data_IF_044914970759
#
_entry.id   IF_044914970759
#
_cell.length_a   1.000
_cell.length_b   1.000
_cell.length_c   1.000
_cell.angle_alpha   90.00
_cell.angle_beta   90.00
_cell.angle_gamma   90.00
#
_symmetry.space_group_name_H-M   'P 1'
#
loop_
_entity.id
_entity.type
_entity.pdbx_description
1 polymer ?
#
# COMPACT_ATOMS: atom_id res chain seq x y z
N UNK A 1 20.78 22.38 36.56
CA UNK A 1 20.61 20.62 35.95
C UNK A 1 20.40 20.74 34.57
N UNK A 2 19.14 21.44 34.25
CA UNK A 2 18.95 21.19 33.01
C UNK A 2 19.97 21.76 31.67
N UNK A 3 21.07 22.73 31.72
CA UNK A 3 22.19 22.94 30.79
C UNK A 3 23.11 22.06 30.62
N UNK A 4 23.57 21.60 31.40
CA UNK A 4 24.33 20.36 31.77
C UNK A 4 24.30 19.16 31.21
N UNK A 5 22.26 18.77 31.13
CA UNK A 5 21.79 17.90 30.03
C UNK A 5 21.77 18.27 28.72
N UNK A 6 22.19 19.20 28.25
CA UNK A 6 21.81 19.73 26.94
C UNK A 6 23.43 19.76 26.29
N UNK A 7 24.69 20.05 27.38
CA UNK A 7 25.97 20.26 26.80
C UNK A 7 26.43 18.15 26.91
N UNK A 8 25.49 17.62 27.89
CA UNK A 8 25.82 16.22 27.51
C UNK A 8 25.45 15.67 26.64
N UNK A 9 24.23 16.00 25.70
CA UNK A 9 23.93 15.33 24.53
C UNK A 9 24.93 16.32 23.15
N UNK A 10 25.32 17.21 23.77
CA UNK A 10 26.02 17.70 22.92
C UNK A 10 27.09 17.06 22.42
N UNK A 11 27.72 16.91 23.57
CA UNK A 11 29.45 15.58 23.71
C UNK A 11 29.12 14.31 23.30
N UNK A 12 27.85 13.73 23.59
CA UNK A 12 27.66 12.32 23.02
C UNK A 12 27.77 12.24 21.50
N UNK A 13 26.94 13.38 20.75
CA UNK A 13 26.95 13.15 19.41
C UNK A 13 28.34 13.64 18.76
N UNK A 14 29.20 14.45 19.19
CA UNK A 14 30.72 14.89 19.19
C UNK A 14 31.38 13.57 18.98
N UNK A 15 31.42 12.67 20.13
CA UNK A 15 31.65 11.03 20.78
C UNK A 15 31.75 10.60 19.68
N UNK A 16 30.48 10.25 18.83
CA UNK A 16 29.92 9.30 18.03
C UNK A 16 30.51 10.05 16.51
N UNK A 17 30.45 11.31 16.44
CA UNK A 17 31.15 11.75 15.14
C UNK A 17 32.98 11.17 15.18
N UNK A 18 33.56 11.48 16.10
CA UNK A 18 34.92 11.25 16.04
C UNK A 18 35.53 9.44 15.80
N UNK A 19 34.36 8.44 16.54
CA UNK A 19 34.68 7.34 16.58
C UNK A 19 34.41 6.87 14.80
N UNK A 20 33.74 7.21 14.06
CA UNK A 20 33.11 6.96 12.82
C UNK A 20 34.01 7.02 11.63
N UNK A 21 35.34 8.20 12.14
CA UNK A 21 36.29 8.46 11.17
C UNK A 21 37.80 8.16 11.06
N UNK A 22 38.30 7.33 12.10
CA UNK A 22 39.14 6.29 12.03
C UNK A 22 38.91 5.08 11.63
N UNK A 23 39.83 5.07 10.43
CA UNK A 23 40.83 3.86 9.39
C UNK A 23 39.45 3.94 8.16
N UNK A 24 40.32 4.43 7.05
CA UNK A 24 39.62 4.06 5.55
C UNK A 24 40.98 3.50 5.21
N UNK A 25 41.36 2.16 4.99
CA UNK A 25 42.40 1.44 4.32
C UNK A 25 42.42 1.73 3.09
N UNK A 26 43.00 1.88 1.68
CA UNK A 26 43.32 2.14 0.45
C UNK A 26 43.36 0.83 -0.08
N UNK A 27 43.00 0.26 -1.27
CA UNK A 27 42.96 -0.66 -1.47
C UNK A 27 42.86 -0.62 -3.67
N UNK A 28 43.89 -0.30 -3.97
CA UNK A 28 43.61 -0.01 -5.90
C UNK A 28 43.32 -1.17 -6.42
N UNK A 29 42.16 -1.08 -7.09
CA UNK A 29 41.94 -1.90 -8.46
C UNK A 29 42.32 -1.27 -9.65
N UNK A 30 43.61 -1.76 -10.76
CA UNK A 30 43.35 -0.98 -11.88
C UNK A 30 42.54 -2.15 -13.02
N UNK A 31 42.02 -1.70 -14.10
CA UNK A 31 41.38 -2.60 -15.07
C UNK A 31 41.46 -3.14 -16.21
N UNK A 32 40.55 -3.68 -16.60
CA UNK A 32 40.89 -3.75 -18.42
C UNK A 32 39.99 -3.94 -19.04
N UNK A 33 38.99 -3.59 -20.27
CA UNK A 33 37.99 -3.64 -20.71
C UNK A 33 38.23 -4.89 -22.04
N UNK A 34 37.67 -5.27 -22.14
CA UNK A 34 37.77 -6.38 -23.45
C UNK A 34 36.30 -6.41 -24.31
N UNK A 35 36.26 -5.84 -25.64
CA UNK A 35 35.86 -5.50 -26.73
C UNK A 35 35.42 -7.40 -27.07
N UNK A 36 34.05 -7.35 -27.45
CA UNK A 36 34.04 -9.01 -28.55
C UNK A 36 32.94 -8.31 -29.48
N UNK A 37 33.32 -8.24 -30.86
CA UNK A 37 31.82 -7.62 -31.61
C UNK A 37 31.45 -9.54 -32.29
N UNK A 38 30.67 -9.45 -32.62
CA UNK A 38 29.73 -10.04 -33.86
C UNK A 38 29.24 -11.24 -34.28
N UNK A 39 27.85 -11.45 -34.76
CA UNK A 39 27.14 -12.47 -35.47
C UNK A 39 26.13 -12.77 -34.73
N UNK A 40 24.59 -12.21 -35.23
CA UNK A 40 23.74 -12.54 -36.37
C UNK A 40 22.25 -12.18 -36.33
N UNK A 41 22.30 -10.91 -36.99
CA UNK A 41 20.54 -10.90 -37.65
C UNK A 41 20.03 -11.97 -37.95
N UNK A 42 19.10 -12.65 -37.78
CA UNK A 42 18.20 -13.69 -38.91
C UNK A 42 16.80 -12.93 -38.72
N UNK A 43 16.11 -12.21 -39.80
CA UNK A 43 15.23 -11.67 -40.23
C UNK A 43 14.06 -13.08 -40.01
N UNK A 44 12.99 -13.18 -39.69
CA UNK A 44 11.75 -13.73 -39.33
C UNK A 44 10.59 -12.89 -39.53
N UNK A 45 9.83 -12.83 -40.83
CA UNK A 45 8.63 -12.64 -40.85
C UNK A 45 7.85 -13.98 -40.52
N UNK A 46 6.87 -14.44 -40.02
CA UNK A 46 6.54 -15.61 -39.83
C UNK A 46 5.52 -15.32 -39.18
N UNK A 47 4.13 -16.09 -40.34
CA UNK A 47 2.90 -15.61 -40.08
C UNK A 47 2.42 -16.92 -38.87
N UNK A 48 1.22 -15.77 -37.58
CA UNK A 48 0.81 -16.63 -37.03
C UNK A 48 -1.13 -16.21 -37.15
N UNK A 49 -1.61 -16.74 -38.18
CA UNK A 49 -2.29 -17.87 -37.93
C UNK A 49 -3.56 -17.78 -37.61
N UNK A 50 -4.96 -18.36 -38.58
CA UNK A 50 -6.15 -18.00 -37.93
C UNK A 50 -6.91 -18.78 -36.73
N UNK A 51 -6.08 -19.33 -35.66
CA UNK A 51 -5.97 -19.71 -34.38
C UNK A 51 -6.29 -18.85 -33.56
N UNK A 52 -5.78 -17.35 -33.39
CA UNK A 52 -5.69 -16.16 -32.63
C UNK A 52 -6.84 -15.84 -32.98
N UNK A 53 -7.76 -15.41 -34.20
CA UNK A 53 -8.85 -14.98 -34.63
C UNK A 53 -10.17 -15.65 -33.42
N UNK A 54 -10.20 -16.70 -33.38
CA UNK A 54 -11.28 -17.56 -32.37
C UNK A 54 -10.67 -17.94 -30.55
N UNK A 55 -9.63 -17.12 -30.46
CA UNK A 55 -9.49 -16.67 -28.89
C UNK A 55 -9.74 -15.63 -27.92
N UNK A 56 -10.04 -14.59 -29.21
CA UNK A 56 -10.26 -13.09 -29.40
C UNK A 56 -11.18 -13.01 -27.79
N UNK A 57 -12.33 -13.86 -27.98
CA UNK A 57 -13.84 -13.50 -26.72
C UNK A 57 -13.96 -13.74 -25.61
N UNK A 58 -12.36 -15.33 -25.52
CA UNK A 58 -12.21 -15.84 -24.00
C UNK A 58 -11.78 -14.99 -22.83
N UNK A 59 -12.35 -15.47 -21.95
CA UNK A 59 -12.06 -14.98 -20.69
C UNK A 59 -10.65 -15.22 -20.20
N UNK A 60 -9.70 -14.42 -19.99
CA UNK A 60 -8.33 -14.39 -19.53
C UNK A 60 -8.30 -14.64 -17.80
N UNK A 61 -9.31 -15.12 -17.29
CA UNK A 61 -9.77 -14.90 -15.84
C UNK A 61 -8.78 -16.09 -15.54
N UNK A 62 -7.89 -15.62 -14.45
CA UNK A 62 -7.18 -17.02 -13.70
C UNK A 62 -8.14 -18.13 -12.71
N UNK A 63 -8.39 -18.85 -12.70
CA UNK A 63 -8.80 -19.96 -11.96
C UNK A 63 -7.89 -20.65 -10.84
N UNK A 64 -8.65 -20.47 -9.64
CA UNK A 64 -7.65 -21.18 -8.86
C UNK A 64 -9.06 -21.70 -7.45
N UNK A 65 -8.62 -22.22 -7.17
CA UNK A 65 -9.04 -23.67 -6.08
C UNK A 65 -10.43 -24.77 -7.00
N UNK A 66 -11.10 -25.22 -6.12
CA UNK A 66 -11.34 -26.63 -6.78
C UNK A 66 -11.53 -27.72 -7.19
N UNK A 67 -11.67 -28.94 -7.24
CA UNK A 67 -10.94 -30.18 -7.65
C UNK A 67 -9.60 -30.48 -8.71
N UNK A 68 -9.84 -29.32 -9.82
CA UNK A 68 -9.15 -29.22 -11.09
C UNK A 68 -8.33 -27.83 -10.38
N UNK A 69 -8.27 -26.90 -9.56
CA UNK A 69 -7.27 -25.95 -9.88
C UNK A 69 -5.76 -26.05 -9.00
N UNK A 70 -5.14 -24.80 -9.21
CA UNK A 70 -4.39 -24.67 -7.73
C UNK A 70 -4.65 -24.53 -6.62
N UNK A 71 -4.52 -25.48 -5.47
CA UNK A 71 -4.62 -25.15 -4.35
C UNK A 71 -4.56 -23.72 -3.76
N UNK A 72 -5.64 -22.83 -2.94
CA UNK A 72 -5.22 -21.92 -2.59
C UNK A 72 -4.59 -21.83 -1.44
N UNK A 73 -3.79 -21.61 -1.10
CA UNK A 73 -2.47 -21.36 -0.27
C UNK A 73 -3.32 -20.18 1.09
N UNK A 74 -3.67 -19.19 0.37
CA UNK A 74 -4.00 -18.31 1.31
C UNK A 74 -5.24 -18.05 2.24
N UNK A 75 -6.18 -17.70 3.16
CA UNK A 75 -7.02 -18.29 4.36
C UNK A 75 -7.38 -17.19 5.50
N UNK A 76 -8.07 -17.35 6.23
CA UNK A 76 -8.11 -15.81 6.75
C UNK A 76 -7.21 -15.61 7.84
N UNK A 77 -6.03 -16.56 8.38
CA UNK A 77 -4.96 -16.62 9.40
C UNK A 77 -3.99 -16.14 8.95
N UNK A 78 -3.96 -15.87 7.19
CA UNK A 78 -2.96 -14.99 6.75
C UNK A 78 -3.44 -13.09 6.50
N UNK A 79 -4.76 -12.78 6.63
CA UNK A 79 -4.99 -11.69 6.70
C UNK A 79 -4.91 -11.12 8.30
N UNK A 80 -4.13 -10.15 8.34
CA UNK A 80 -4.22 -9.87 9.65
C UNK A 80 -4.49 -7.92 9.66
N UNK A 81 -5.98 -7.67 10.99
CA UNK A 81 -6.43 -6.94 10.97
C UNK A 81 -7.73 -6.52 10.41
N UNK A 82 -8.52 -5.25 10.15
CA UNK A 82 -9.76 -5.34 9.68
C UNK A 82 -11.07 -6.13 9.90
N UNK A 83 -10.80 -6.08 11.59
CA UNK A 83 -11.81 -7.58 12.06
C UNK A 83 -13.22 -7.11 11.32
N UNK A 84 -13.24 -5.97 11.48
CA UNK A 84 -15.03 -5.68 10.68
C UNK A 84 -15.10 -6.12 9.17
N UNK A 85 -13.94 -5.44 8.38
CA UNK A 85 -14.41 -5.47 7.13
C UNK A 85 -14.29 -7.58 6.95
N UNK A 86 -13.49 -8.32 8.13
CA UNK A 86 -13.25 -9.94 8.08
C UNK A 86 -14.56 -10.66 8.64
N UNK A 87 -15.38 -9.94 9.67
CA UNK A 87 -16.82 -10.06 9.46
C UNK A 87 -18.06 -10.10 8.96
N UNK A 88 -18.20 -9.24 8.06
CA UNK A 88 -19.03 -8.82 7.15
C UNK A 88 -18.85 -10.01 5.72
N UNK A 89 -17.52 -9.69 5.70
CA UNK A 89 -16.95 -10.69 4.56
C UNK A 89 -17.02 -12.48 4.74
N UNK A 90 -17.33 -12.53 6.18
CA UNK A 90 -17.13 -13.95 6.74
C UNK A 90 -18.48 -14.62 6.19
N UNK A 91 -19.85 -13.67 6.39
CA UNK A 91 -21.49 -14.21 6.17
C UNK A 91 -21.12 -14.75 4.76
N UNK A 92 -20.67 -14.26 3.77
CA UNK A 92 -20.53 -14.88 2.59
C UNK A 92 -19.95 -16.13 2.26
N UNK A 93 -18.51 -16.20 3.16
CA UNK A 93 -18.45 -17.81 3.46
C UNK A 93 -19.03 -18.84 3.99
N UNK A 94 -19.86 -18.56 4.83
CA UNK A 94 -20.96 -19.03 6.04
C UNK A 94 -21.85 -19.70 4.97
N UNK A 95 -22.26 -18.68 3.78
CA UNK A 95 -23.45 -18.60 3.33
C UNK A 95 -22.98 -19.80 1.83
N UNK A 96 -21.44 -19.53 1.49
CA UNK A 96 -21.51 -20.79 0.85
C UNK A 96 -21.17 -21.91 1.38
N UNK A 97 -21.00 -22.39 2.55
CA UNK A 97 -20.99 -23.41 3.02
C UNK A 97 -22.51 -24.18 3.50
N UNK A 98 -23.48 -23.23 4.06
CA UNK A 98 -24.81 -23.64 4.08
C UNK A 98 -25.07 -22.66 3.82
N UNK A 99 -26.05 -22.71 2.87
CA UNK A 99 -27.28 -21.60 2.29
C UNK A 99 -28.70 -22.43 3.02
N UNK A 100 -28.68 -22.96 3.06
CA UNK A 100 -30.43 -23.64 3.38
C UNK A 100 -30.41 -22.92 4.65
N UNK A 101 -28.88 -22.54 5.40
CA UNK A 101 -29.41 -22.74 6.67
C UNK A 101 -30.44 -20.90 6.19
N UNK A 102 -29.93 -19.79 6.08
CA UNK A 102 -30.31 -18.72 5.52
C UNK A 102 -31.69 -19.01 4.54
N UNK A 103 -31.94 -19.65 3.45
CA UNK A 103 -32.91 -19.87 3.11
C UNK A 103 -34.14 -19.97 3.47
N UNK A 104 -34.00 -20.93 4.73
CA UNK A 104 -35.12 -21.62 5.42
C UNK A 104 -36.24 -20.65 6.25
N UNK A 105 -34.62 -19.45 6.47
CA UNK A 105 -35.30 -18.14 7.05
C UNK A 105 -36.09 -16.92 6.25
N UNK A 106 -36.38 -17.38 4.90
CA UNK A 106 -36.06 -16.06 3.66
C UNK A 106 -35.26 -15.04 3.54
N UNK A 107 -34.17 -15.60 3.89
CA UNK A 107 -32.86 -14.26 3.59
C UNK A 107 -32.28 -14.80 2.17
N UNK A 108 -32.01 -13.69 1.39
CA UNK A 108 -31.98 -13.84 0.04
C UNK A 108 -30.28 -13.49 0.22
N UNK A 109 -29.88 -14.52 -1.00
CA UNK A 109 -28.07 -14.30 -1.08
C UNK A 109 -28.06 -13.04 -1.53
N UNK A 110 -26.24 -12.29 -1.07
CA UNK A 110 -26.22 -11.29 -1.37
C UNK A 110 -25.46 -11.48 -2.95
N UNK A 111 -25.84 -10.87 -4.03
CA UNK A 111 -25.19 -11.30 -5.67
C UNK A 111 -23.70 -10.78 -5.26
N UNK A 112 -23.60 -9.80 -4.57
CA UNK A 112 -22.09 -9.46 -4.48
C UNK A 112 -21.67 -8.34 -3.07
N UNK A 113 -20.45 -8.36 -3.82
CA UNK A 113 -19.75 -7.06 -2.46
C UNK A 113 -18.90 -6.24 -3.12
N UNK A 114 -18.86 -4.93 -2.73
CA UNK A 114 -18.13 -4.41 -3.32
C UNK A 114 -16.68 -3.64 -1.79
N UNK A 115 -15.73 -4.19 -2.26
CA UNK A 115 -14.92 -4.19 -1.58
C UNK A 115 -14.16 -2.35 -1.52
N UNK A 116 -14.11 -1.42 -1.03
CA UNK A 116 -13.82 -0.04 -0.95
C UNK A 116 -12.97 0.34 0.23
N UNK A 117 -11.61 0.67 -0.66
CA UNK A 117 -10.73 1.25 0.43
C UNK A 117 -9.30 2.13 -0.37
N UNK A 118 -8.39 2.27 0.77
CA UNK A 118 -7.13 2.97 0.20
C UNK A 118 -6.16 1.52 -0.54
N UNK A 119 -5.54 1.60 -1.88
CA UNK A 119 -4.64 0.87 -2.55
C UNK A 119 -3.80 0.37 -0.95
N UNK A 120 -3.25 -0.93 -1.43
CA UNK A 120 -2.37 -1.33 -0.06
C UNK A 120 -2.81 -2.03 1.22
N UNK A 121 -4.15 -1.71 1.39
CA UNK A 121 -4.60 -2.22 2.52
C UNK A 121 -5.42 -3.92 2.55
N UNK A 122 -5.14 -4.74 1.62
CA UNK A 122 -5.43 -6.08 1.20
C UNK A 122 -6.26 -6.52 0.64
N UNK A 123 -7.49 -5.61 0.03
CA UNK A 123 -8.63 -6.19 -1.05
C UNK A 123 -8.18 -7.08 -1.42
N UNK A 124 -7.63 -7.29 -2.34
CA UNK A 124 -7.17 -8.69 -3.26
C UNK A 124 -6.96 -9.42 -2.26
N UNK A 125 -5.73 -9.83 -1.06
CA UNK A 125 -5.47 -10.77 -0.29
C UNK A 125 -6.89 -11.08 0.44
N UNK A 126 -8.04 -10.18 0.81
CA UNK A 126 -8.93 -10.25 1.81
C UNK A 126 -10.49 -11.71 0.75
N UNK A 127 -10.53 -11.01 -0.53
CA UNK A 127 -11.31 -11.92 -1.24
C UNK A 127 -10.35 -13.35 -1.66
N UNK A 128 -9.13 -12.94 -1.79
CA UNK A 128 -8.52 -14.35 -1.85
C UNK A 128 -8.73 -15.49 -0.69
N UNK A 129 -8.48 -14.58 0.44
CA UNK A 129 -8.97 -15.88 1.88
C UNK A 129 -9.92 -16.23 1.72
N UNK A 130 -11.41 -14.91 1.56
CA UNK A 130 -12.81 -15.99 1.28
C UNK A 130 -12.84 -17.20 0.47
N UNK A 131 -12.47 -17.16 -0.40
CA UNK A 131 -12.19 -18.52 -0.95
C UNK A 131 -11.51 -19.69 -0.88
N UNK A 132 -10.71 -19.37 -0.25
CA UNK A 132 -9.03 -20.46 0.47
C UNK A 132 -10.37 -20.79 1.94
N UNK A 133 -11.34 -20.39 2.58
CA UNK A 133 -12.23 -20.86 3.43
C UNK A 133 -13.10 -21.42 3.05
N UNK A 134 -14.17 -20.63 2.38
CA UNK A 134 -15.12 -21.65 1.51
C UNK A 134 -14.43 -22.84 0.58
N UNK A 135 -13.69 -22.75 0.07
CA UNK A 135 -12.60 -24.28 -0.34
C UNK A 135 -13.64 -23.94 -1.93
N UNK A 136 -14.16 -23.17 -2.46
CA UNK A 136 -14.91 -22.79 -3.92
C UNK A 136 -13.99 -22.75 -4.80
N UNK A 137 -14.46 -22.67 -6.23
CA UNK A 137 -13.70 -21.86 -7.25
C UNK A 137 -13.51 -20.19 -7.27
N UNK A 138 -12.35 -20.10 -7.63
CA UNK A 138 -12.23 -18.46 -7.48
C UNK A 138 -11.20 -17.94 -8.68
N UNK A 139 -12.23 -17.24 -9.40
CA UNK A 139 -12.24 -16.81 -10.71
C UNK A 139 -11.68 -15.58 -10.33
N UNK A 140 -10.49 -15.12 -11.38
CA UNK A 140 -9.59 -13.57 -10.86
C UNK A 140 -9.60 -12.88 -12.10
N UNK A 141 -10.41 -12.09 -12.57
CA UNK A 141 -9.17 -10.90 -13.52
C UNK A 141 -8.99 -8.99 -13.11
N UNK A 142 -8.75 -8.59 -13.72
CA UNK A 142 -8.22 -6.84 -13.36
C UNK A 142 -9.55 -6.29 -14.20
N UNK A 143 -10.21 -5.12 -13.84
CA UNK A 143 -10.83 -4.53 -14.55
C UNK A 143 -10.47 -4.04 -15.75
N UNK A 144 -9.22 -3.78 -15.90
CA UNK A 144 -8.42 -3.38 -17.32
C UNK A 144 -8.62 -4.49 -17.83
N UNK A 145 -8.54 -5.92 -17.88
CA UNK A 145 -8.37 -6.97 -19.03
C UNK A 145 -9.69 -6.61 -19.71
N UNK A 146 -10.97 -5.91 -18.84
CA UNK A 146 -12.22 -5.66 -19.63
C UNK A 146 -11.82 -4.71 -20.91
N UNK A 147 -10.74 -3.89 -20.72
CA UNK A 147 -11.06 -2.62 -21.72
C UNK A 147 -9.94 -3.34 -23.00
N UNK A 148 -10.46 -2.92 -23.89
CA UNK A 148 -9.61 -3.40 -25.18
C UNK A 148 -9.67 -2.44 -26.44
N UNK A 149 -8.74 -2.76 -27.35
CA UNK A 149 -9.21 -1.68 -28.45
C UNK A 149 -10.55 -2.32 -29.15
N UNK A 150 -10.99 -3.61 -29.44
CA UNK A 150 -11.84 -4.09 -30.31
C UNK A 150 -13.46 -4.16 -29.74
N UNK A 151 -14.06 -3.60 -29.93
CA UNK A 151 -15.55 -3.42 -29.85
C UNK A 151 -16.64 -4.83 -29.88
N UNK A 152 -16.76 -5.09 -28.37
CA UNK A 152 -17.63 -5.90 -27.88
C UNK A 152 -17.04 -7.43 -27.42
N UNK A 153 -14.76 -7.31 -27.86
CA UNK A 153 -14.61 -7.85 -27.35
C UNK A 153 -14.45 -8.38 -25.05
N UNK A 154 -14.59 -6.69 -24.86
CA UNK A 154 -15.04 -6.83 -23.51
C UNK A 154 -16.16 -7.51 -22.37
N UNK A 155 -17.27 -7.00 -23.57
CA UNK A 155 -18.82 -7.54 -23.26
C UNK A 155 -18.77 -9.21 -23.74
N UNK A 156 -17.68 -9.53 -24.24
CA UNK A 156 -17.68 -11.38 -24.54
C UNK A 156 -17.16 -11.67 -23.64
N UNK A 157 -15.91 -11.26 -23.02
CA UNK A 157 -14.71 -12.04 -21.82
C UNK A 157 -16.14 -12.13 -20.81
N UNK A 158 -17.07 -10.85 -20.10
CA UNK A 158 -17.76 -10.95 -19.40
C UNK A 158 -18.73 -12.29 -19.20
N UNK A 159 -19.32 -12.53 -20.44
CA UNK A 159 -20.15 -13.20 -20.97
C UNK A 159 -19.63 -14.80 -20.39
N UNK A 160 -18.47 -15.02 -21.06
CA UNK A 160 -17.76 -16.48 -20.90
C UNK A 160 -17.23 -16.29 -19.50
N UNK A 161 -16.49 -15.33 -18.76
CA UNK A 161 -16.39 -15.51 -17.48
C UNK A 161 -17.50 -16.05 -16.32
N UNK A 162 -18.77 -15.20 -16.32
CA UNK A 162 -20.08 -15.29 -15.87
C UNK A 162 -20.48 -16.97 -16.46
N UNK A 163 -20.19 -17.59 -17.04
CA UNK A 163 -20.77 -18.55 -17.74
C UNK A 163 -19.75 -20.01 -17.44
N UNK A 164 -18.31 -19.67 -17.26
CA UNK A 164 -17.62 -20.73 -16.74
C UNK A 164 -17.99 -20.78 -14.97
N UNK A 165 -17.92 -19.25 -14.67
CA UNK A 165 -18.05 -19.84 -13.16
C UNK A 165 -19.64 -20.59 -12.56
N UNK A 166 -20.83 -20.27 -13.27
CA UNK A 166 -21.73 -20.67 -13.68
C UNK A 166 -21.66 -22.28 -13.60
N UNK A 167 -20.70 -22.76 -14.58
CA UNK A 167 -20.96 -24.39 -14.37
C UNK A 167 -20.07 -25.22 -13.05
N UNK A 168 -19.27 -24.19 -12.20
CA UNK A 168 -18.70 -24.73 -11.74
C UNK A 168 -18.80 -23.99 -9.69
N UNK A 169 -20.07 -23.95 -10.21
CA UNK A 169 -21.08 -23.14 -8.78
C UNK A 169 -21.24 -24.26 -7.75
N UNK A 170 -20.86 -24.15 -6.71
CA UNK A 170 -20.87 -22.90 -5.99
C UNK A 170 -19.19 -22.35 -6.33
N UNK A 171 -19.59 -20.74 -6.65
CA UNK A 171 -17.69 -20.58 -7.64
C UNK A 171 -18.15 -18.79 -6.57
N UNK A 172 -17.22 -18.06 -6.70
CA UNK A 172 -16.32 -17.21 -6.23
C UNK A 172 -15.83 -16.31 -7.57
N UNK A 173 -16.11 -14.87 -8.11
CA UNK A 173 -15.84 -14.26 -8.81
C UNK A 173 -14.72 -12.77 -8.70
N UNK A 174 -14.28 -12.87 -8.76
CA UNK A 174 -13.14 -11.19 -8.23
C UNK A 174 -12.88 -10.50 -9.07
N UNK A 175 -13.47 -9.61 -9.58
CA UNK A 175 -13.05 -8.14 -10.14
C UNK A 175 -12.22 -7.49 -9.55
N UNK A 176 -11.15 -7.27 -9.89
CA UNK A 176 -9.84 -5.83 -9.31
C UNK A 176 -9.92 -4.69 -9.70
N UNK A 177 -10.04 -3.44 -9.06
CA UNK A 177 -10.11 -2.37 -10.29
C UNK A 177 -11.17 -2.40 -10.96
N UNK A 178 -12.18 -2.39 -10.56
CA UNK A 178 -13.56 -2.29 -11.04
C UNK A 178 -13.89 -1.01 -11.85
N UNK A 179 -13.22 0.11 -10.93
CA UNK A 179 -13.14 1.56 -11.50
C UNK A 179 -12.39 1.29 -13.19
N UNK A 180 -11.79 0.72 -13.77
CA UNK A 180 -11.42 0.48 -15.25
C UNK A 180 -12.84 0.48 -15.69
N UNK A 181 -13.54 -0.27 -15.52
CA UNK A 181 -14.76 -0.33 -16.62
C UNK A 181 -16.10 0.17 -15.64
N UNK A 182 -16.17 0.57 -14.41
CA UNK A 182 -17.66 1.08 -14.17
C UNK A 182 -17.79 2.09 -14.03
N UNK A 183 -16.99 3.36 -13.89
CA UNK A 183 -17.03 4.87 -14.07
C UNK A 183 -18.09 5.41 -15.14
N UNK A 184 -18.52 6.39 -14.13
CA UNK A 184 -19.94 7.71 -14.65
C UNK A 184 -19.57 7.66 -16.10
N UNK A 185 -20.59 7.68 -16.93
CA UNK A 185 -20.87 8.34 -17.72
C UNK A 185 -20.07 9.75 -17.89
N UNK A 186 -19.43 10.10 -18.60
CA UNK A 186 -18.51 11.70 -18.87
C UNK A 186 -20.41 12.16 -19.71
N UNK A 187 -20.44 12.97 -20.08
CA UNK A 187 -21.40 13.54 -21.48
C UNK A 187 -20.83 13.38 -22.73
N UNK A 188 -21.13 12.90 -23.33
CA UNK A 188 -21.57 12.76 -24.38
C UNK A 188 -20.38 13.39 -25.55
N UNK A 189 -18.95 13.82 -25.43
CA UNK A 189 -17.94 14.15 -26.72
C UNK A 189 -16.95 13.38 -26.70
N UNK A 190 -16.95 12.72 -27.59
CA UNK A 190 -16.08 11.59 -27.84
C UNK A 190 -16.16 10.25 -27.83
N UNK A 191 -16.22 9.56 -29.23
CA UNK A 191 -16.76 7.86 -29.32
C UNK A 191 -15.60 6.91 -28.63
N UNK A 192 -14.84 7.44 -27.62
CA UNK A 192 -13.85 6.23 -26.89
C UNK A 192 -15.02 5.66 -25.74
N UNK A 193 -16.02 6.13 -25.24
CA UNK A 193 -16.94 5.86 -24.63
C UNK A 193 -17.52 4.75 -24.81
N UNK A 194 -18.06 4.24 -25.73
CA UNK A 194 -18.71 3.33 -26.34
C UNK A 194 -18.34 1.57 -25.66
N UNK A 195 -17.01 1.45 -25.90
CA UNK A 195 -16.76 -0.19 -25.16
C UNK A 195 -16.62 -0.28 -24.15
N UNK A 196 -16.40 0.37 -23.32
CA UNK A 196 -16.67 0.51 -21.72
C UNK A 196 -18.03 0.32 -21.09
N UNK A 197 -18.90 1.18 -21.75
CA UNK A 197 -20.37 1.37 -21.36
C UNK A 197 -20.92 0.22 -21.90
N UNK A 198 -20.75 -0.82 -22.98
CA UNK A 198 -21.27 -1.95 -23.56
C UNK A 198 -20.72 -2.85 -22.18
N UNK A 199 -19.58 -2.74 -22.22
CA UNK A 199 -19.02 -4.19 -21.54
C UNK A 199 -19.38 -3.82 -19.74
N UNK A 200 -19.49 -2.57 -19.56
CA UNK A 200 -20.41 -1.80 -18.31
C UNK A 200 -21.82 -2.87 -18.04
N UNK A 201 -22.91 -2.21 -19.21
CA UNK A 201 -23.91 -2.73 -19.32
C UNK A 201 -23.86 -4.54 -19.16
N UNK A 202 -23.02 -5.31 -20.34
CA UNK A 202 -23.00 -6.58 -20.16
C UNK A 202 -22.44 -7.50 -18.79
N UNK A 203 -22.11 -6.91 -17.88
CA UNK A 203 -21.95 -7.02 -16.61
C UNK A 203 -22.82 -6.56 -15.49
N UNK A 204 -23.79 -5.46 -15.62
CA UNK A 204 -24.64 -5.42 -15.33
C UNK A 204 -26.39 -6.51 -15.95
N UNK A 205 -25.85 -6.80 -17.08
CA UNK A 205 -27.14 -7.42 -17.24
C UNK A 205 -26.84 -9.06 -16.76
N UNK A 206 -25.71 -9.63 -16.59
CA UNK A 206 -25.10 -10.68 -16.38
C UNK A 206 -25.07 -10.61 -14.66
N UNK A 207 -25.12 -10.00 -13.76
CA UNK A 207 -25.46 -9.55 -12.41
C UNK A 207 -27.13 -9.73 -12.32
N UNK A 208 -27.84 -9.05 -13.04
CA UNK A 208 -29.33 -8.89 -12.99
C UNK A 208 -29.94 -10.47 -13.47
N UNK A 209 -29.01 -11.38 -14.47
CA UNK A 209 -29.46 -12.09 -14.79
C UNK A 209 -29.56 -13.77 -13.86
N UNK A 210 -28.65 -13.44 -12.65
CA UNK A 210 -28.95 -14.56 -11.55
C UNK A 210 -30.49 -15.03 -11.24
N UNK A 211 -30.18 -16.57 -11.21
CA UNK A 211 -31.64 -17.06 -10.60
C UNK A 211 -30.78 -16.74 -8.79
N UNK A 212 -32.11 -17.04 -8.20
CA UNK A 212 -32.13 -16.89 -6.95
C UNK A 212 -31.16 -18.67 -6.49
N UNK A 213 -31.05 -19.10 -7.46
CA UNK A 213 -30.54 -21.07 -7.02
C UNK A 213 -28.72 -20.87 -7.50
N UNK A 214 -28.90 -20.05 -8.65
CA UNK A 214 -27.44 -19.78 -8.62
C UNK A 214 -25.99 -19.05 -7.55
N UNK A 215 -25.31 -20.33 -6.94
CA UNK A 215 -24.43 -19.76 -6.02
C UNK A 215 -23.60 -18.97 -6.19
N UNK A 216 -23.46 -18.11 -7.50
CA UNK A 216 -22.16 -17.61 -7.77
C UNK A 216 -22.02 -16.28 -6.83
N UNK A 217 -20.79 -15.88 -6.13
CA UNK A 217 -20.53 -14.87 -5.59
C UNK A 217 -19.71 -13.58 -6.46
N UNK A 218 -20.38 -12.43 -6.81
CA UNK A 218 -19.23 -11.70 -7.17
C UNK A 218 -18.47 -10.59 -6.60
N UNK A 219 -17.39 -10.38 -5.84
CA UNK A 219 -16.68 -9.31 -5.27
C UNK A 219 -15.80 -8.28 -6.05
N UNK A 220 -15.82 -7.22 -5.78
CA UNK A 220 -15.06 -6.34 -6.40
C UNK A 220 -14.35 -5.50 -5.93
N UNK A 221 -13.32 -5.06 -5.99
CA UNK A 221 -12.71 -3.85 -5.50
C UNK A 221 -11.93 -2.65 -6.36
N UNK A 222 -12.34 -1.83 -5.36
CA UNK A 222 -12.16 -0.45 -6.09
C UNK A 222 -10.85 0.52 -4.91
N UNK A 223 -10.66 1.34 -5.20
CA UNK A 223 -9.78 2.52 -4.59
C UNK A 223 -10.64 4.02 -4.33
N UNK A 224 -11.63 3.72 -5.22
CA UNK A 224 -11.99 5.05 -5.82
C UNK A 224 -14.33 4.72 -5.56
N UNK A 225 -14.62 4.78 -4.72
CA UNK A 225 -16.22 4.24 -4.96
C UNK A 225 -17.30 5.73 -5.55
N UNK A 226 -16.39 7.23 -5.33
CA UNK A 226 -16.88 8.21 -5.74
C UNK A 226 -17.08 8.36 -6.95
N UNK A 227 -16.50 7.54 -8.13
CA UNK A 227 -16.50 7.52 -9.33
C UNK A 227 -17.34 6.62 -9.94
N UNK A 228 -18.00 5.73 -9.43
CA UNK A 228 -18.53 4.35 -10.15
C UNK A 228 -19.80 5.11 -10.40
N UNK A 229 -20.29 3.94 -10.96
CA UNK A 229 -21.54 4.50 -11.99
C UNK A 229 -22.66 3.72 -10.66
N UNK A 230 -23.89 4.44 -10.11
CA UNK A 230 -24.65 4.00 -9.14
C UNK A 230 -25.47 3.12 -9.59
N UNK A 231 -25.61 2.67 -10.93
CA UNK A 231 -26.31 1.13 -11.20
C UNK A 231 -25.04 0.29 -10.95
N UNK A 232 -23.86 -0.29 -10.89
CA UNK A 232 -23.34 -0.98 -9.79
C UNK A 232 -24.18 -0.98 -8.21
N UNK A 233 -24.05 -0.09 -7.68
CA UNK A 233 -24.52 0.03 -6.42
C UNK A 233 -26.10 -0.65 -6.01
N UNK A 234 -26.96 -0.68 -6.86
CA UNK A 234 -28.15 -0.79 -6.74
C UNK A 234 -28.38 -2.09 -6.07
N UNK A 235 -28.94 -2.51 -5.33
CA UNK A 235 -29.91 -3.92 -4.64
C UNK A 235 -29.71 -4.75 -6.13
N UNK A 236 -29.13 -5.93 -5.49
CA UNK A 236 -29.28 -7.05 -6.85
C UNK A 236 -27.96 -6.95 -7.33
N UNK A 237 -27.12 -5.96 -7.23
CA UNK A 237 -25.70 -5.93 -8.13
C UNK A 237 -24.61 -6.46 -6.41
N UNK A 238 -24.05 -5.22 -6.61
CA UNK A 238 -23.05 -4.75 -5.58
C UNK A 238 -23.64 -4.71 -4.06
N UNK A 239 -24.78 -5.18 -3.82
CA UNK A 239 -25.84 -5.07 -2.65
C UNK A 239 -24.89 -4.40 -0.95
N UNK A 240 -24.05 -5.05 -1.53
CA UNK A 240 -22.93 -5.11 0.09
C UNK A 240 -21.52 -4.10 -0.62
N UNK A 241 -21.45 -2.83 0.48
CA UNK A 241 -20.09 -2.20 0.65
C UNK A 241 -19.49 -2.11 1.75
N UNK A 242 -18.25 -3.17 1.76
CA UNK A 242 -17.32 -3.67 2.89
C UNK A 242 -16.06 -2.60 2.87
N UNK A 243 -16.11 -1.80 4.38
CA UNK A 243 -15.04 -0.98 3.96
C UNK A 243 -13.77 -1.65 4.41
N UNK A 244 -12.41 -1.37 3.41
CA UNK A 244 -11.54 -2.08 4.36
C UNK A 244 -10.06 -0.68 4.31
N UNK A 245 -10.11 -0.17 5.64
CA UNK A 245 -9.30 1.12 5.87
C UNK A 245 -7.99 0.94 5.88
N UNK A 246 -7.40 1.63 6.43
CA UNK A 246 -5.99 2.01 7.20
C UNK A 246 -6.14 0.87 8.43
N UNK A 247 -4.80 0.04 8.83
CA UNK A 247 -4.78 -0.84 9.50
C UNK A 247 -4.66 0.34 10.96
N UNK A 248 -5.13 0.29 12.30
CA UNK A 248 -5.09 0.92 13.68
C UNK A 248 -3.62 0.25 14.46
N UNK A 249 -2.98 1.04 15.19
CA UNK A 249 -1.73 0.68 15.87
C UNK A 249 -1.66 -1.36 16.10
N UNK A 250 -2.39 -1.72 16.73
CA UNK A 250 -2.46 -3.02 17.31
C UNK A 250 -2.55 -3.85 15.59
N UNK A 251 -3.34 -3.17 14.64
CA UNK A 251 -3.01 -3.87 13.69
C UNK A 251 -2.29 -3.86 13.02
N UNK A 252 -1.79 -3.37 12.97
CA UNK A 252 0.13 -3.14 11.84
C UNK A 252 1.06 -3.92 13.18
N UNK A 253 0.55 -3.93 14.55
CA UNK A 253 1.77 -5.35 15.02
C UNK A 253 0.82 -6.59 14.63
N UNK A 254 -0.17 -6.76 13.96
CA UNK A 254 -0.64 -8.19 13.80
C UNK A 254 0.00 -8.35 12.20
N UNK A 255 -0.03 -7.22 11.54
CA UNK A 255 0.87 -7.02 9.95
C UNK A 255 1.95 -7.26 9.92
N UNK A 256 2.46 -6.87 10.97
CA UNK A 256 4.28 -6.89 11.15
C UNK A 256 4.55 -8.52 11.37
N UNK A 257 4.09 -8.86 12.21
CA UNK A 257 4.10 -10.14 12.63
C UNK A 257 3.85 -11.43 11.68
N UNK A 258 2.47 -11.15 11.00
CA UNK A 258 2.57 -11.84 9.54
C UNK A 258 4.02 -12.21 8.59
N UNK A 259 4.29 -10.76 8.28
CA UNK A 259 5.65 -10.55 7.75
C UNK A 259 6.86 -10.88 8.32
N UNK A 260 6.95 -10.93 9.34
CA UNK A 260 8.89 -11.11 10.04
C UNK A 260 8.60 -12.89 10.43
N UNK A 261 7.22 -13.76 10.21
CA UNK A 261 7.46 -14.88 10.63
C UNK A 261 8.75 -15.52 9.32
N UNK A 262 9.05 -14.95 8.19
CA UNK A 262 9.53 -15.29 6.86
C UNK A 262 10.88 -15.01 7.15
N UNK A 263 10.91 -13.45 7.80
CA UNK A 263 12.46 -12.62 7.91
C UNK A 263 13.32 -13.53 8.92
N UNK A 264 14.45 -13.70 9.12
CA UNK A 264 15.30 -14.21 9.89
C UNK A 264 16.09 -12.48 10.60
N UNK A 265 15.42 -12.30 12.10
CA UNK A 265 15.63 -11.04 12.82
C UNK A 265 17.20 -11.63 13.74
N UNK A 266 17.30 -10.62 13.80
CA UNK A 266 18.82 -10.43 14.81
C UNK A 266 17.85 -10.97 16.58
N UNK A 267 18.42 -11.48 17.18
CA UNK A 267 18.05 -12.39 18.87
C UNK A 267 18.18 -11.06 19.62
N UNK A 268 18.00 -9.83 19.75
CA UNK A 268 18.25 -8.89 20.50
C UNK A 268 16.93 -8.53 20.51
N UNK A 269 15.99 -8.93 20.18
CA UNK A 269 14.50 -8.19 20.41
C UNK A 269 13.38 -10.28 20.11
N UNK A 270 12.54 -10.20 20.74
CA UNK A 270 11.82 -11.28 19.93
C UNK A 270 10.80 -10.28 18.93
N UNK A 271 10.21 -11.25 18.13
CA UNK A 271 9.23 -10.79 16.63
C UNK A 271 8.42 -10.12 17.26
N UNK A 272 7.92 -10.22 18.09
CA UNK A 272 6.78 -9.43 18.77
C UNK A 272 7.31 -8.18 18.95
N UNK A 273 8.25 -7.75 19.63
CA UNK A 273 9.06 -6.95 20.52
C UNK A 273 9.28 -6.16 18.85
N UNK A 274 9.48 -6.41 18.03
CA UNK A 274 10.00 -5.69 16.54
C UNK A 274 8.85 -5.51 16.29
N UNK A 275 7.60 -6.26 15.73
CA UNK A 275 6.58 -6.02 15.46
C UNK A 275 6.03 -4.25 16.42
N UNK A 276 5.97 -4.45 17.40
CA UNK A 276 5.55 -3.31 18.44
C UNK A 276 6.51 -1.96 18.10
N UNK A 277 7.84 -2.14 17.80
CA UNK A 277 8.96 -1.16 18.03
C UNK A 277 8.39 -0.31 16.44
N UNK A 278 8.22 -1.07 15.10
CA UNK A 278 7.91 -0.86 14.27
C UNK A 278 6.07 -0.50 14.08
N UNK A 279 5.73 -0.91 14.43
CA UNK A 279 4.21 -0.77 14.26
C UNK A 279 4.04 1.04 14.80
N UNK A 280 4.82 1.48 15.46
CA UNK A 280 5.17 3.06 16.39
C UNK A 280 5.63 3.65 15.14
N UNK A 281 6.28 3.53 14.57
CA UNK A 281 7.26 3.99 13.49
C UNK A 281 6.23 3.99 12.26
N UNK A 282 5.52 3.43 11.96
CA UNK A 282 4.72 3.53 10.61
C UNK A 282 3.52 4.22 11.03
N UNK A 283 2.84 5.19 11.69
CA UNK A 283 1.56 5.34 11.44
C UNK A 283 0.77 5.73 9.91
N UNK A 284 -0.05 5.41 9.50
CA UNK A 284 -1.07 5.70 8.55
C UNK A 284 -0.36 4.66 7.47
N UNK A 285 0.67 3.82 8.23
CA UNK A 285 0.89 2.68 6.81
C UNK A 285 -0.44 1.91 6.43
N UNK A 286 -0.30 1.69 5.11
CA UNK A 286 -1.36 0.07 4.23
C UNK A 286 -0.48 -1.35 4.77
N UNK A 287 -1.18 -2.61 4.59
CA UNK A 287 -0.29 -3.66 4.66
C UNK A 287 0.75 -3.69 3.89
N UNK A 288 0.70 -3.16 2.57
CA UNK A 288 1.69 -3.25 1.54
C UNK A 288 2.82 -2.38 1.94
N UNK A 289 2.66 -1.66 2.68
CA UNK A 289 3.41 -0.22 2.88
C UNK A 289 4.48 -1.20 4.06
N UNK A 290 3.77 -2.08 4.81
CA UNK A 290 4.78 -2.73 6.11
C UNK A 290 5.13 -3.70 5.21
N UNK A 291 4.68 -4.36 4.30
CA UNK A 291 5.18 -5.08 3.31
C UNK A 291 6.71 -5.31 3.16
N UNK A 292 6.71 -3.90 2.52
CA UNK A 292 7.61 -3.29 1.60
C UNK A 292 8.97 -2.80 2.43
N UNK A 293 8.46 -2.45 3.80
CA UNK A 293 9.58 -2.09 5.00
C UNK A 293 9.87 -3.64 5.00
N UNK A 294 9.18 -4.71 5.30
CA UNK A 294 10.30 -5.53 5.83
C UNK A 294 10.80 -6.43 5.11
N UNK A 295 10.31 -5.92 3.54
CA UNK A 295 11.43 -6.72 2.28
C UNK A 295 12.44 -5.78 2.11
N UNK A 296 12.11 -4.96 2.30
CA UNK A 296 13.68 -3.18 2.24
C UNK A 296 14.55 -3.66 3.29
N UNK A 297 14.33 -3.83 4.64
CA UNK A 297 15.09 -4.72 5.75
C UNK A 297 15.78 -5.45 5.42
N UNK A 298 15.41 -6.62 5.07
CA UNK A 298 15.90 -7.80 3.98
C UNK A 298 16.86 -7.53 2.95
N UNK A 299 16.34 -6.79 2.66
CA UNK A 299 17.50 -6.37 0.99
C UNK A 299 19.17 -4.91 1.66
N UNK A 300 18.40 -4.71 2.79
CA UNK A 300 19.28 -3.78 2.98
C UNK A 300 20.31 -4.41 3.88
N UNK A 301 19.82 -5.46 4.70
CA UNK A 301 20.65 -6.61 5.76
C UNK A 301 21.86 -7.35 5.13
N UNK A 302 21.55 -7.93 3.96
CA UNK A 302 21.81 -8.37 3.04
C UNK A 302 23.08 -8.01 2.10
N UNK A 303 22.41 -6.30 1.83
CA UNK A 303 23.99 -5.45 0.83
C UNK A 303 24.70 -5.53 2.20
N UNK A 304 24.65 -5.80 3.34
CA UNK A 304 25.77 -5.36 4.44
C UNK A 304 26.56 -7.01 4.62
N UNK A 305 26.33 -7.73 4.16
CA UNK A 305 26.75 -9.30 4.53
C UNK A 305 25.78 -9.64 6.06
N UNK A 306 25.28 -9.15 6.52
CA UNK A 306 24.19 -9.38 7.81
C UNK A 306 24.23 -10.55 8.14
N UNK A 307 24.10 -11.60 9.10
CA UNK A 307 23.45 -12.92 8.94
C UNK A 307 22.18 -12.78 9.58
N UNK A 308 21.06 -11.78 10.03
CA UNK A 308 20.20 -11.59 10.50
C UNK A 308 19.63 -9.88 10.75
N UNK A 309 18.74 -9.98 9.78
CA UNK A 309 18.07 -8.26 9.99
C UNK A 309 17.77 -7.67 11.43
N UNK A 310 18.61 -6.71 11.41
CA UNK A 310 18.62 -5.71 13.08
C UNK A 310 17.07 -4.90 12.91
N UNK A 311 17.17 -4.13 14.06
CA UNK A 311 16.38 -3.57 14.36
C UNK A 311 16.60 -2.10 13.25
N UNK A 312 17.53 -1.91 13.39
CA UNK A 312 18.41 -0.49 12.58
C UNK A 312 18.43 -0.61 11.05
N UNK A 313 18.04 -2.19 10.50
CA UNK A 313 17.74 -2.30 9.05
C UNK A 313 16.56 -2.34 8.77
N UNK A 314 16.05 -2.24 9.83
CA UNK A 314 14.44 -1.33 9.94
C UNK A 314 13.80 -0.40 9.77
N UNK A 315 14.54 0.41 10.70
CA UNK A 315 14.62 1.91 10.85
C UNK A 315 14.67 2.37 9.79
N UNK A 316 16.49 1.91 8.83
CA UNK A 316 16.99 2.76 7.57
C UNK A 316 15.41 2.20 6.45
N UNK A 317 15.16 1.09 6.69
CA UNK A 317 14.32 0.47 5.50
C UNK A 317 12.78 1.80 5.64
N UNK A 318 12.48 1.94 6.73
CA UNK A 318 11.22 2.94 6.99
C UNK A 318 11.52 4.24 6.77
N UNK A 319 12.79 4.87 6.71
CA UNK A 319 13.07 6.15 6.10
C UNK A 319 13.22 6.22 4.99
N UNK A 320 13.84 4.92 4.57
CA UNK A 320 13.95 4.83 2.22
C UNK A 320 12.62 5.05 2.27
N UNK A 321 11.03 4.09 2.34
CA UNK A 321 9.81 4.30 2.52
C UNK A 321 9.42 5.81 2.50
N UNK A 322 9.63 6.28 3.36
CA UNK A 322 8.98 7.72 4.25
C UNK A 322 9.61 8.73 3.31
N UNK A 323 10.77 9.15 2.94
CA UNK A 323 11.74 10.26 2.47
C UNK A 323 12.72 9.47 1.46
N UNK A 324 12.52 8.22 1.08
CA UNK A 324 12.94 7.97 -0.76
C UNK A 324 14.63 8.12 -0.15
N UNK A 325 15.56 7.82 -1.29
CA UNK A 325 17.09 7.55 -1.41
C UNK A 325 17.61 8.12 -0.86
N UNK A 326 18.80 8.36 0.28
CA UNK A 326 19.16 9.18 0.39
C UNK A 326 20.69 9.58 -1.28
N UNK A 327 20.67 11.08 -0.91
CA UNK A 327 21.41 11.60 -2.19
C UNK A 327 22.79 12.00 -1.35
N UNK A 328 23.82 11.54 -1.89
CA UNK A 328 25.17 12.15 -1.64
C UNK A 328 25.51 13.22 -2.33
N UNK A 329 25.22 14.27 -1.59
CA UNK A 329 25.01 15.92 -1.77
C UNK A 329 26.70 16.20 -1.60
N UNK A 330 27.26 17.11 -2.35
CA UNK A 330 28.37 17.48 -2.02
C UNK A 330 27.90 18.69 -0.18
N UNK A 331 28.95 18.38 0.56
CA UNK A 331 28.49 18.85 2.37
C UNK A 331 28.69 20.32 1.99
N UNK A 332 27.86 21.45 2.09
CA UNK A 332 28.63 22.80 2.38
C UNK A 332 28.11 22.29 3.79
N UNK A 333 29.43 23.16 4.81
CA UNK A 333 29.09 22.74 5.64
C UNK A 333 28.08 24.07 6.62
N UNK A 334 28.37 25.30 5.81
CA UNK A 334 27.10 26.78 5.91
C UNK A 334 25.84 26.08 6.15
N UNK A 335 25.84 24.63 4.94
CA UNK A 335 23.90 24.49 4.63
C UNK A 335 23.75 23.22 5.68
N UNK A 336 24.45 23.08 5.93
CA UNK A 336 23.82 21.56 6.72
C UNK A 336 24.22 22.01 8.61
N UNK A 337 25.01 23.79 8.89
CA UNK A 337 24.53 24.22 10.13
C UNK A 337 23.06 24.57 9.74
N UNK A 338 22.87 26.03 8.71
CA UNK A 338 21.39 26.17 8.60
C UNK A 338 20.51 24.99 9.14
N UNK A 339 20.25 23.57 8.27
CA UNK A 339 19.39 22.80 8.30
C UNK A 339 19.30 22.29 9.75
N UNK A 340 20.55 22.00 10.30
CA UNK A 340 20.47 21.47 11.71
C UNK A 340 19.85 22.16 12.84
N UNK A 341 20.30 23.59 12.65
CA UNK A 341 19.42 24.88 13.35
C UNK A 341 18.16 24.31 13.10
N UNK A 342 17.47 24.66 12.11
CA UNK A 342 16.39 24.86 11.15
C UNK A 342 15.43 23.44 11.77
N UNK A 343 15.68 22.30 11.84
CA UNK A 343 15.48 20.77 12.55
C UNK A 343 15.39 20.81 13.92
N UNK A 344 16.65 21.81 14.67
CA UNK A 344 16.60 21.66 16.29
C UNK A 344 15.81 22.31 16.95
N UNK A 345 14.93 23.58 15.64
CA UNK A 345 13.88 24.52 15.99
C UNK A 345 12.69 23.60 15.78
N UNK A 346 12.61 22.86 14.85
CA UNK A 346 11.28 22.24 15.02
C UNK A 346 11.21 20.89 16.54
N UNK A 347 12.49 20.70 16.82
CA UNK A 347 12.38 19.67 17.54
C UNK A 347 12.47 20.02 19.20
N UNK A 348 12.82 21.34 19.47
CA UNK A 348 12.78 22.53 21.10
C UNK A 348 11.14 22.35 20.95
N UNK A 349 10.38 23.06 20.14
CA UNK A 349 9.23 23.42 19.52
C UNK A 349 8.60 22.61 20.00
N UNK A 350 8.54 21.30 19.49
CA UNK A 350 7.84 20.25 19.66
C UNK A 350 7.66 19.53 21.46
N UNK A 351 9.14 19.94 21.39
CA UNK A 351 9.56 19.08 22.98
C UNK A 351 8.63 20.08 24.29
N UNK A 352 8.93 21.05 23.79
CA UNK A 352 7.91 21.84 24.83
C UNK A 352 6.69 22.40 25.12
N UNK A 353 5.93 22.29 23.86
CA UNK A 353 4.63 22.10 23.18
C UNK A 353 3.91 21.22 23.73
N UNK A 354 2.65 21.32 24.93
CA UNK A 354 2.12 20.17 25.95
C UNK A 354 1.31 19.25 24.51
N UNK A 355 0.28 20.08 23.24
CA UNK A 355 -0.47 19.60 23.07
C UNK A 355 0.36 19.65 21.17
N UNK A 356 0.96 19.21 21.16
CA UNK A 356 2.29 18.87 20.20
C UNK A 356 2.22 17.21 19.57
N UNK A 357 2.20 16.98 18.36
CA UNK A 357 2.57 15.51 18.06
C UNK A 357 3.66 15.26 18.31
N UNK A 358 4.10 13.99 19.38
CA UNK A 358 5.27 14.41 19.66
C UNK A 358 6.52 13.60 18.93
N UNK A 359 7.64 14.20 18.39
CA UNK A 359 8.75 13.91 17.68
C UNK A 359 9.31 12.38 17.81
N UNK A 360 9.55 11.41 16.95
CA UNK A 360 9.84 10.33 16.93
C UNK A 360 11.01 10.22 16.09
N UNK A 361 11.51 11.19 15.65
CA UNK A 361 13.04 10.95 15.01
C UNK A 361 13.03 12.06 14.10
N UNK A 362 14.35 12.92 14.28
CA UNK A 362 15.30 14.10 13.52
C UNK A 362 15.92 13.39 12.47
N UNK A 363 16.79 13.45 11.27
CA UNK A 363 17.70 13.61 10.56
C UNK A 363 17.78 15.18 9.71
N UNK A 364 19.17 15.48 9.51
CA UNK A 364 19.85 16.53 8.44
C UNK A 364 20.15 15.71 7.55
N UNK A 365 20.19 14.44 7.03
CA UNK A 365 20.42 13.52 5.90
C UNK A 365 19.46 13.89 4.72
N UNK A 366 19.92 14.55 3.91
CA UNK A 366 19.72 15.12 2.49
C UNK A 366 18.94 13.73 1.64
N UNK A 367 17.74 13.65 1.19
CA UNK A 367 16.98 13.02 0.49
C UNK A 367 16.67 12.79 -1.12
N UNK A 368 15.99 12.23 -1.95
CA UNK A 368 15.62 12.63 -3.08
C UNK A 368 14.48 13.28 -3.18
N UNK A 369 13.52 13.47 -2.21
CA UNK A 369 12.48 14.10 -2.02
C UNK A 369 12.31 15.60 -2.02
N UNK A 370 13.54 16.28 -2.06
CA UNK A 370 13.89 17.75 -2.36
C UNK A 370 14.57 18.22 -0.47
N UNK A 371 14.05 17.49 0.44
CA UNK A 371 14.03 17.77 1.73
C UNK A 371 15.56 17.56 1.75
N UNK A 372 16.39 18.48 2.73
CA UNK A 372 17.48 18.74 3.13
C UNK A 372 17.82 18.17 4.47
N UNK A 373 16.34 18.13 5.28
CA UNK A 373 16.34 17.77 6.19
C UNK A 373 15.04 16.64 6.34
N UNK A 374 14.44 16.40 7.58
CA UNK A 374 13.01 15.58 7.55
C UNK A 374 13.08 15.19 9.48
N UNK A 375 11.51 15.87 9.65
CA UNK A 375 11.67 15.61 11.27
C UNK A 375 10.23 14.20 11.25
N UNK A 376 10.09 13.06 11.51
CA UNK A 376 8.78 12.47 11.72
C UNK A 376 8.30 12.72 12.76
N UNK A 377 7.30 12.59 12.93
CA UNK A 377 6.44 13.07 13.79
C UNK A 377 5.00 11.97 14.29
N UNK A 378 5.01 11.09 15.59
CA UNK A 378 3.37 10.48 15.57
C UNK A 378 2.37 11.50 15.38
N UNK A 379 2.02 11.36 14.64
CA UNK A 379 0.70 11.73 14.31
C UNK A 379 -0.28 11.51 15.53
N UNK A 380 -1.18 11.80 16.12
CA UNK A 380 -2.18 11.69 17.29
C UNK A 380 -3.58 11.15 16.44
N UNK A 381 -3.91 9.77 16.87
CA UNK A 381 -4.82 9.17 16.05
C UNK A 381 -6.14 9.64 16.68
N UNK A 382 -6.47 11.22 16.64
CA UNK A 382 -7.52 12.13 17.06
C UNK A 382 -7.93 12.67 15.81
N UNK A 383 -9.38 12.36 15.53
CA UNK A 383 -10.40 13.01 14.73
C UNK A 383 -10.46 14.33 14.59
N UNK A 384 -10.31 14.98 15.98
CA UNK A 384 -10.79 16.43 16.30
C UNK A 384 -9.57 16.93 17.23
N UNK A 385 -9.47 18.09 16.34
CA UNK A 385 -8.38 19.11 17.34
C UNK A 385 -9.20 20.36 17.79
N UNK A 386 -8.45 20.24 18.89
CA UNK A 386 -9.17 21.45 19.72
C UNK A 386 -7.95 22.86 19.10
N UNK A 387 -8.61 24.48 19.65
CA UNK A 387 -7.81 25.11 19.24
C UNK A 387 -6.62 25.74 20.08
N UNK A 388 -6.21 24.98 21.07
CA UNK A 388 -5.14 24.66 21.71
C UNK A 388 -3.88 23.72 20.94
N UNK A 389 -4.49 22.74 20.64
CA UNK A 389 -3.77 21.75 19.65
C UNK A 389 -3.03 22.24 17.88
N UNK A 390 -4.39 23.03 17.51
CA UNK A 390 -4.09 23.49 16.16
C UNK A 390 -3.03 24.71 16.80
N UNK A 391 -2.72 25.29 17.66
CA UNK A 391 -1.76 26.65 18.17
C UNK A 391 -0.33 25.90 18.22
N UNK A 392 -0.79 25.03 18.98
CA UNK A 392 0.58 24.21 19.34
C UNK A 392 1.23 23.74 17.84
N UNK A 393 0.49 22.87 17.12
CA UNK A 393 0.93 22.67 15.69
C UNK A 393 1.61 24.10 14.88
N UNK A 394 0.43 24.84 15.24
CA UNK A 394 1.95 25.90 14.14
C UNK A 394 2.96 26.30 14.73
N UNK A 395 3.09 26.63 16.13
CA UNK A 395 3.93 26.69 16.98
C UNK A 395 5.26 25.85 16.13
N UNK A 396 5.30 24.72 16.14
CA UNK A 396 5.94 23.31 16.13
C UNK A 396 6.31 23.84 14.47
N UNK A 397 5.61 24.09 13.45
CA UNK A 397 6.23 24.38 12.55
C UNK A 397 6.56 25.80 11.88
N UNK A 398 6.43 26.68 12.52
CA UNK A 398 7.26 28.07 12.66
C UNK A 398 8.58 27.93 13.64
N UNK A 399 9.23 26.74 14.55
CA UNK A 399 10.18 26.60 15.06
C UNK A 399 11.59 26.83 13.93
N UNK A 400 11.14 25.67 12.96
CA UNK A 400 12.57 25.65 12.01
C UNK A 400 12.26 27.37 11.72
N UNK A 401 11.70 28.15 10.85
CA UNK A 401 11.86 29.66 10.96
C UNK A 401 12.42 30.14 11.93
N UNK A 402 12.36 30.37 13.08
CA UNK A 402 12.64 30.72 14.29
C UNK A 402 13.58 31.08 14.66
N UNK A 403 14.12 29.80 14.62
CA UNK A 403 15.88 29.11 14.76
C UNK A 403 17.03 29.73 13.87
N UNK A 404 16.54 29.49 12.35
CA UNK A 404 17.16 30.06 11.82
C UNK A 404 17.40 32.04 11.83
N UNK A 405 16.07 32.74 12.05
CA UNK A 405 16.61 34.23 12.62
C UNK A 405 17.24 34.53 13.87
N UNK A 406 17.30 33.83 14.77
CA UNK A 406 17.60 33.85 15.78
C UNK A 406 19.41 33.46 16.24
N UNK A 407 19.62 32.41 15.56
CA UNK A 407 20.81 31.77 14.96
C UNK A 407 21.79 32.22 14.26
N UNK A 408 20.87 33.19 13.09
CA UNK A 408 22.05 33.13 11.73
C UNK A 408 21.42 34.69 11.09
N UNK A 409 20.42 35.21 11.68
CA UNK A 409 20.07 36.35 11.21
C UNK A 409 19.66 36.70 9.61
N UNK A 410 19.43 35.43 9.47
CA UNK A 410 18.95 35.32 7.99
C UNK A 410 17.57 34.14 7.60
N UNK A 411 17.06 34.55 6.65
CA UNK A 411 15.83 33.59 6.48
C UNK A 411 15.97 32.51 5.33
N UNK A 412 15.99 31.43 5.16
CA UNK A 412 16.01 31.01 3.93
C UNK A 412 14.32 30.45 3.12
N UNK A 413 14.61 29.72 2.26
CA UNK A 413 13.73 29.28 1.43
C UNK A 413 13.17 27.72 1.90
N UNK A 414 13.83 27.05 3.16
CA UNK A 414 13.83 25.68 3.29
C UNK A 414 12.20 25.92 4.13
N UNK A 415 12.00 27.18 5.25
CA UNK A 415 11.02 26.81 5.67
C UNK A 415 9.41 26.86 4.68
N UNK A 416 9.34 26.96 3.57
CA UNK A 416 8.40 27.16 2.47
C UNK A 416 6.89 26.65 3.26
N UNK A 417 7.69 25.39 3.17
CA UNK A 417 6.62 23.77 3.03
C UNK A 417 5.98 23.91 4.50
N UNK A 418 6.84 24.21 5.35
CA UNK A 418 6.23 24.79 7.01
C UNK A 418 5.23 26.02 6.86
N UNK A 419 5.42 26.83 6.43
CA UNK A 419 4.31 28.52 5.97
C UNK A 419 3.44 27.63 5.35
N UNK A 420 3.45 27.46 4.27
CA UNK A 420 2.33 26.21 3.86
C UNK A 420 1.62 25.90 4.36
N UNK A 421 2.37 25.13 5.75
CA UNK A 421 1.21 23.58 6.51
C UNK A 421 0.62 24.64 7.81
N UNK A 422 1.14 25.75 7.57
CA UNK A 422 0.75 27.05 8.88
C UNK A 422 -0.28 27.61 8.25
N UNK A 423 -0.32 28.53 6.84
CA UNK A 423 -1.35 28.59 6.38
C UNK A 423 -2.61 27.74 5.72
N UNK A 424 -2.80 26.97 5.52
CA UNK A 424 -3.88 25.84 5.20
C UNK A 424 -4.63 25.74 6.65
#
# INVERSE_FOLDING_TARGET
MNIMIGALFLAFFYQIYKNRNGKVSTGKKAGKAADNKDKKSGGFFGGGGMNDMFNIGKSNAKQFGGEEGKKMKTRFRHVAGNDGAKTEIMEFVDFLKDPKKYQKLGARVPRGALLVGPPGTGKTLLAKAVAGESKVPFFTISGSDFVEMFVGVGASRVRDLFKKARSKAPSIIFIDEIDAVGKKRHGKMGGGNDERDNTLNQLLVEMDGFSTESSVIVLAATNRSDILDSALLRPGRFDRQVEVTLPTLEERVQIFRVHLRKIKVSDEYSKKEYAKKMSALTPGFSGADIMNICNEAAIMAARKDHEAVTIRDFELATERVIAGIEKSMPKNEEQLRTVAYHEAGHAVAGWFSKDASPLLKLTIVPRAKGSLGFAQYLPDEISLNTETQLLDMIKVAMGGRIAEELFFNKITTGASDDIKKCTQ
#
